data_IF_599906561097
#
_entry.id   IF_599906561097
#
_cell.length_a   1.000
_cell.length_b   1.000
_cell.length_c   1.000
_cell.angle_alpha   90.00
_cell.angle_beta   90.00
_cell.angle_gamma   90.00
#
_symmetry.space_group_name_H-M   'P 1'
#
loop_
_entity.id
_entity.type
_entity.pdbx_description
1 polymer ?
#
# COMPACT_ATOMS: atom_id res chain seq x y z
N UNK A 1 -23.47 -18.96 -12.32
CA UNK A 1 -22.48 -18.15 -10.91
C UNK A 1 -23.48 -16.81 -10.96
N UNK A 2 -23.70 -16.64 -9.61
CA UNK A 2 -24.28 -15.42 -8.57
C UNK A 2 -23.56 -15.06 -8.51
N UNK A 3 -23.21 -13.31 -8.49
CA UNK A 3 -22.47 -12.02 -8.12
C UNK A 3 -23.04 -11.87 -6.84
N UNK A 4 -22.17 -11.12 -5.38
CA UNK A 4 -22.80 -10.25 -4.92
C UNK A 4 -21.73 -9.29 -4.78
N UNK A 5 -22.41 -8.25 -5.10
CA UNK A 5 -22.11 -7.10 -4.78
C UNK A 5 -22.01 -6.40 -3.35
N UNK A 6 -21.14 -5.59 -2.90
CA UNK A 6 -21.32 -5.18 -2.34
C UNK A 6 -20.53 -3.69 -1.91
N UNK A 7 -21.49 -2.78 -1.53
CA UNK A 7 -20.87 -1.53 -0.96
C UNK A 7 -21.05 -1.68 0.58
N UNK A 8 -19.77 -0.93 1.03
CA UNK A 8 -19.28 -1.53 2.48
C UNK A 8 -18.98 0.05 3.05
N UNK A 9 -20.04 0.12 4.13
CA UNK A 9 -19.83 1.68 4.74
C UNK A 9 -19.74 1.53 6.05
N UNK A 10 -18.99 2.19 6.93
CA UNK A 10 -18.56 2.20 8.16
C UNK A 10 -19.86 1.58 9.24
N UNK A 11 -20.97 1.85 9.15
CA UNK A 11 -22.48 1.44 9.44
C UNK A 11 -23.28 0.75 8.84
N UNK A 12 -23.15 -0.06 8.03
CA UNK A 12 -24.22 -0.74 7.06
C UNK A 12 -23.41 -0.99 5.70
N UNK A 13 -23.92 -2.57 5.31
CA UNK A 13 -23.35 -2.64 4.19
C UNK A 13 -24.42 -2.87 3.28
N UNK A 14 -24.65 -2.44 2.09
CA UNK A 14 -25.74 -2.99 0.79
C UNK A 14 -25.14 -4.24 -0.07
N UNK A 15 -25.85 -5.18 0.05
CA UNK A 15 -25.64 -6.06 -0.97
C UNK A 15 -26.46 -6.32 -1.86
N UNK A 16 -26.49 -6.20 -3.87
CA UNK A 16 -27.12 -6.70 -4.73
C UNK A 16 -26.41 -7.74 -5.20
N UNK A 17 -27.13 -8.89 -5.61
CA UNK A 17 -27.10 -10.59 -5.66
C UNK A 17 -28.04 -10.19 -7.44
N UNK A 18 -26.90 -10.65 -8.70
CA UNK A 18 -27.44 -10.95 -9.59
C UNK A 18 -27.00 -11.58 -10.31
N UNK A 19 -27.65 -11.99 -11.22
CA UNK A 19 -27.47 -13.33 -12.22
C UNK A 19 -26.62 -13.04 -13.27
N UNK A 20 -26.10 -14.09 -13.71
CA UNK A 20 -24.42 -14.28 -15.16
C UNK A 20 -25.02 -13.14 -16.02
N UNK A 21 -26.48 -12.78 -16.27
CA UNK A 21 -26.94 -11.59 -17.30
C UNK A 21 -26.21 -10.39 -16.13
N UNK A 22 -26.02 -10.06 -15.30
CA UNK A 22 -26.36 -9.02 -14.24
C UNK A 22 -27.57 -8.45 -14.11
N UNK A 23 -28.76 -9.02 -14.25
CA UNK A 23 -30.13 -9.03 -13.88
C UNK A 23 -29.96 -9.09 -12.03
N UNK A 24 -30.35 -7.87 -12.02
CA UNK A 24 -30.91 -7.93 -9.90
C UNK A 24 -31.59 -9.12 -9.90
N UNK A 25 -31.56 -9.87 -8.65
CA UNK A 25 -32.02 -10.61 -7.94
C UNK A 25 -32.62 -10.49 -6.77
N UNK A 26 -31.74 -9.61 -6.08
CA UNK A 26 -32.21 -8.98 -4.35
C UNK A 26 -31.73 -8.49 -4.14
N UNK A 27 -31.81 -7.72 -3.16
CA UNK A 27 -31.07 -6.35 -2.05
C UNK A 27 -31.08 -6.72 -0.91
N UNK A 28 -29.82 -6.62 0.20
CA UNK A 28 -30.29 -6.67 1.20
C UNK A 28 -28.98 -5.65 2.10
N UNK A 29 -29.76 -4.87 2.99
CA UNK A 29 -28.71 -3.64 3.46
C UNK A 29 -28.77 -4.26 4.78
N UNK A 30 -27.79 -4.64 5.57
CA UNK A 30 -27.59 -4.82 7.26
C UNK A 30 -27.63 -3.34 7.86
N UNK A 31 -27.97 -3.67 8.92
CA UNK A 31 -28.56 -2.40 10.63
C UNK A 31 -27.19 -2.32 11.07
N UNK A 32 -26.14 -3.62 11.17
CA UNK A 32 -25.14 -3.28 11.54
C UNK A 32 -23.77 -3.65 10.97
N UNK A 33 -22.68 -3.46 11.30
CA UNK A 33 -21.35 -4.49 11.10
C UNK A 33 -21.10 -5.62 11.83
N UNK A 34 -21.94 -5.87 12.62
CA UNK A 34 -21.19 -7.33 13.82
C UNK A 34 -21.18 -8.44 12.58
N UNK A 35 -20.55 -9.32 13.59
CA UNK A 35 -20.32 -11.00 13.06
C UNK A 35 -21.45 -10.89 12.46
N UNK A 36 -22.49 -10.95 13.27
CA UNK A 36 -24.09 -11.71 13.30
C UNK A 36 -24.56 -11.45 11.89
N UNK A 37 -24.47 -9.90 12.20
CA UNK A 37 -24.95 -9.36 11.09
C UNK A 37 -24.80 -9.89 9.22
N UNK A 38 -22.92 -10.03 9.41
CA UNK A 38 -22.30 -10.62 8.18
C UNK A 38 -22.96 -12.09 8.14
N UNK A 39 -23.23 -12.59 8.92
CA UNK A 39 -23.52 -13.84 9.11
C UNK A 39 -24.93 -13.80 8.53
N UNK A 40 -25.63 -13.09 8.74
CA UNK A 40 -27.17 -13.35 8.18
C UNK A 40 -27.31 -12.63 6.80
N UNK A 41 -25.93 -11.86 6.60
CA UNK A 41 -25.84 -11.82 4.77
C UNK A 41 -25.79 -13.22 4.35
N UNK A 42 -24.61 -13.87 4.74
CA UNK A 42 -24.31 -15.17 4.25
C UNK A 42 -26.23 -15.96 4.08
N UNK A 43 -26.85 -16.32 5.40
CA UNK A 43 -27.84 -17.00 5.38
C UNK A 43 -29.33 -16.49 3.83
N UNK A 44 -28.94 -15.16 3.73
CA UNK A 44 -29.69 -14.54 2.93
C UNK A 44 -29.31 -15.08 1.38
N UNK A 45 -27.86 -15.16 1.46
CA UNK A 45 -27.03 -15.28 0.07
C UNK A 45 -27.28 -17.32 -0.71
N UNK A 46 -27.59 -18.12 0.87
CA UNK A 46 -27.70 -19.53 0.52
C UNK A 46 -29.01 -19.68 -0.79
N UNK A 47 -30.25 -18.38 -0.27
CA UNK A 47 -31.34 -18.77 -1.62
C UNK A 47 -31.13 -19.00 -2.91
N UNK A 48 -29.39 -18.39 -3.04
CA UNK A 48 -29.09 -18.12 -4.43
C UNK A 48 -28.07 -19.47 -5.21
N UNK A 49 -28.05 -20.07 -4.08
CA UNK A 49 -27.19 -21.54 -4.13
C UNK A 49 -25.83 -21.47 -3.84
N UNK A 50 -25.19 -22.92 -3.69
CA UNK A 50 -23.51 -22.27 -3.46
C UNK A 50 -22.42 -21.92 -4.48
N UNK A 51 -22.80 -22.08 -5.94
CA UNK A 51 -22.32 -21.43 -6.76
C UNK A 51 -22.33 -19.59 -6.92
N UNK A 52 -21.78 -18.93 -5.86
CA UNK A 52 -21.52 -17.58 -5.34
C UNK A 52 -20.64 -17.55 -5.39
N UNK A 53 -20.24 -15.63 -5.87
CA UNK A 53 -19.24 -15.26 -5.35
C UNK A 53 -19.27 -13.32 -4.80
N UNK A 54 -19.10 -12.77 -3.82
CA UNK A 54 -19.10 -12.08 -3.16
C UNK A 54 -18.17 -10.79 -4.19
N UNK A 55 -18.43 -9.64 -4.66
CA UNK A 55 -17.49 -9.02 -5.22
C UNK A 55 -17.82 -7.37 -3.97
N UNK A 56 -16.38 -7.08 -3.80
CA UNK A 56 -16.50 -5.55 -2.44
C UNK A 56 -15.17 -4.88 -3.20
N UNK A 57 -15.78 -3.44 -3.28
CA UNK A 57 -14.71 -2.65 -3.12
C UNK A 57 -13.81 -2.74 -2.80
N UNK A 58 -12.62 -2.29 -3.75
CA UNK A 58 -11.18 -2.11 -2.74
C UNK A 58 -10.83 -1.41 -1.82
N UNK A 59 -11.72 -0.93 -0.77
CA UNK A 59 -11.85 0.18 0.27
C UNK A 59 -11.56 -0.78 1.62
N UNK A 60 -10.31 -1.22 2.05
CA UNK A 60 -9.82 -2.46 2.59
C UNK A 60 -9.53 -2.42 4.35
N UNK A 61 -10.12 -0.56 4.84
CA UNK A 61 -10.39 -0.09 5.80
C UNK A 61 -11.56 -0.41 6.62
N UNK A 62 -12.96 -0.22 5.69
CA UNK A 62 -14.15 -0.42 5.43
C UNK A 62 -14.66 -2.04 5.56
N UNK A 63 -14.23 -2.12 4.61
CA UNK A 63 -14.72 -4.06 4.26
C UNK A 63 -14.45 -4.72 5.02
N UNK A 64 -13.10 -4.80 5.95
CA UNK A 64 -12.27 -5.79 6.02
C UNK A 64 -12.63 -6.96 7.01
N UNK A 65 -13.32 -5.96 8.57
CA UNK A 65 -14.15 -7.08 9.46
C UNK A 65 -15.29 -8.10 8.16
N UNK A 66 -15.99 -7.35 7.54
CA UNK A 66 -16.77 -8.08 6.86
C UNK A 66 -16.02 -9.56 5.50
N UNK A 67 -14.74 -9.28 4.66
CA UNK A 67 -13.97 -10.10 4.41
C UNK A 67 -13.68 -10.93 5.46
N UNK A 68 -13.51 -10.92 6.71
CA UNK A 68 -12.44 -11.74 7.42
C UNK A 68 -14.05 -12.71 7.87
N UNK A 69 -15.79 -11.95 8.02
CA UNK A 69 -16.43 -13.03 8.60
C UNK A 69 -16.63 -14.00 7.48
N UNK A 70 -16.77 -13.02 6.13
CA UNK A 70 -17.34 -13.91 5.13
C UNK A 70 -16.33 -15.08 4.64
N UNK A 71 -14.89 -14.88 4.44
CA UNK A 71 -13.93 -15.63 4.10
C UNK A 71 -14.22 -17.50 5.63
N UNK A 72 -14.65 -16.75 6.76
CA UNK A 72 -14.23 -17.55 7.54
C UNK A 72 -15.84 -18.12 7.49
N UNK A 73 -16.61 -17.80 7.13
CA UNK A 73 -17.66 -18.88 6.91
C UNK A 73 -17.54 -19.22 5.49
N UNK A 74 -16.22 -19.67 4.37
CA UNK A 74 -15.89 -20.38 3.52
C UNK A 74 -16.30 -19.68 2.08
N UNK A 75 -16.70 -18.14 2.43
CA UNK A 75 -17.25 -17.66 0.84
C UNK A 75 -16.34 -17.21 0.10
N UNK A 76 -16.05 -17.35 -1.38
CA UNK A 76 -15.47 -16.63 -2.33
C UNK A 76 -15.97 -15.25 -2.27
N UNK A 77 -14.35 -14.53 -2.13
CA UNK A 77 -14.52 -12.74 -2.36
C UNK A 77 -13.48 -12.90 -3.56
N UNK A 78 -13.86 -11.54 -4.25
CA UNK A 78 -12.90 -10.92 -4.73
C UNK A 78 -13.28 -8.92 -4.54
N UNK A 79 -12.54 -8.71 -5.15
CA UNK A 79 -11.99 -6.98 -4.63
C UNK A 79 -11.83 -6.71 -5.84
N UNK A 80 -12.85 -5.47 -6.30
CA UNK A 80 -13.67 -4.54 -7.31
C UNK A 80 -12.45 -3.74 -6.92
N UNK A 81 -11.79 -2.76 -7.92
CA UNK A 81 -10.75 -1.59 -8.41
C UNK A 81 -11.97 -0.51 -8.41
N UNK A 82 -11.77 0.71 -7.45
CA UNK A 82 -12.61 1.45 -7.93
C UNK A 82 -12.48 2.34 -9.31
N UNK A 83 -11.66 2.33 -10.61
CA UNK A 83 -11.55 2.33 -11.45
C UNK A 83 -12.48 1.74 -12.20
N UNK A 84 -12.53 0.42 -12.13
CA UNK A 84 -13.76 -0.39 -13.07
C UNK A 84 -15.56 0.23 -12.33
N UNK A 85 -15.34 -0.02 -11.27
CA UNK A 85 -17.08 1.03 -11.10
C UNK A 85 -17.13 1.99 -10.92
N UNK A 86 -16.60 3.04 -11.47
CA UNK A 86 -16.61 4.57 -12.33
C UNK A 86 -17.17 3.89 -13.68
N UNK A 87 -16.82 3.46 -14.54
CA UNK A 87 -17.39 2.71 -15.25
C UNK A 87 -18.59 1.96 -15.31
N UNK A 88 -18.94 1.38 -14.77
CA UNK A 88 -19.82 0.64 -14.38
C UNK A 88 -20.68 1.80 -14.44
N UNK A 89 -20.53 2.62 -13.30
CA UNK A 89 -21.41 3.80 -12.69
C UNK A 89 -22.04 4.76 -14.43
N UNK A 90 -21.15 4.86 -14.77
CA UNK A 90 -20.82 5.71 -16.32
C UNK A 90 -22.18 5.36 -17.18
N UNK A 91 -22.10 3.79 -17.30
CA UNK A 91 -22.73 3.00 -18.40
C UNK A 91 -24.18 2.75 -17.81
N UNK A 92 -24.74 3.09 -16.76
CA UNK A 92 -25.77 2.58 -16.10
C UNK A 92 -27.06 3.64 -16.66
N UNK A 93 -27.90 3.11 -17.09
CA UNK A 93 -29.57 4.09 -17.42
C UNK A 93 -29.57 4.75 -15.91
N UNK A 94 -29.53 4.82 -15.14
CA UNK A 94 -29.99 5.04 -13.95
C UNK A 94 -28.88 6.32 -13.24
N UNK A 95 -29.74 7.48 -12.91
CA UNK A 95 -29.29 8.27 -12.69
C UNK A 95 -29.50 8.60 -11.26
N UNK A 96 -28.63 8.94 -10.13
CA UNK A 96 -28.63 8.44 -8.78
C UNK A 96 -27.48 8.17 -8.04
N UNK A 97 -27.07 8.39 -6.73
CA UNK A 97 -26.25 7.93 -6.12
C UNK A 97 -26.99 7.42 -5.13
N UNK A 98 -27.15 5.80 -4.18
CA UNK A 98 -27.83 5.38 -3.53
C UNK A 98 -26.49 4.24 -3.36
N UNK A 99 -26.34 3.24 -2.27
CA UNK A 99 -25.75 2.19 -1.68
C UNK A 99 -26.60 1.15 -2.59
N UNK A 100 -27.33 0.62 -3.20
CA UNK A 100 -27.88 -0.42 -4.36
C UNK A 100 -27.24 -0.14 -5.64
N UNK A 101 -27.18 1.06 -5.67
CA UNK A 101 -26.42 1.61 -7.32
C UNK A 101 -25.36 1.56 -7.13
N UNK A 102 -24.18 1.51 -6.13
CA UNK A 102 -23.03 1.05 -5.61
C UNK A 102 -23.12 0.00 -6.02
N UNK A 103 -23.68 -0.97 -4.97
CA UNK A 103 -23.53 -1.81 -4.86
C UNK A 103 -23.57 -3.24 -6.15
N UNK A 104 -24.33 -2.76 -6.82
CA UNK A 104 -25.24 -3.23 -8.40
C UNK A 104 -23.41 -2.71 -9.39
N UNK A 105 -23.13 -1.81 -9.24
CA UNK A 105 -22.09 -1.32 -9.70
C UNK A 105 -20.82 -2.29 -9.74
N UNK A 106 -20.58 -2.62 -8.46
CA UNK A 106 -19.42 -3.41 -7.91
C UNK A 106 -19.81 -4.78 -8.72
N UNK A 107 -21.21 -5.46 -8.62
CA UNK A 107 -21.92 -6.65 -9.03
C UNK A 107 -21.19 -6.88 -10.77
N UNK A 108 -21.85 -5.87 -11.23
CA UNK A 108 -21.52 -5.73 -12.56
C UNK A 108 -20.02 -5.50 -12.77
N UNK A 109 -19.15 -4.94 -12.34
CA UNK A 109 -17.81 -4.59 -12.40
C UNK A 109 -16.73 -6.31 -12.59
N UNK A 110 -17.42 -6.87 -11.83
CA UNK A 110 -17.23 -8.11 -11.24
C UNK A 110 -17.57 -8.96 -12.12
N UNK A 111 -18.71 -9.26 -13.07
CA UNK A 111 -18.98 -10.14 -14.23
C UNK A 111 -18.23 -10.12 -15.03
N UNK A 112 -17.69 -8.06 -15.36
CA UNK A 112 -16.94 -8.11 -16.81
C UNK A 112 -15.69 -8.42 -16.54
N UNK A 113 -14.86 -8.82 -15.58
CA UNK A 113 -13.82 -8.70 -15.21
C UNK A 113 -13.56 -10.29 -14.26
N UNK A 114 -13.17 -11.19 -15.56
CA UNK A 114 -12.88 -12.17 -14.77
C UNK A 114 -11.97 -12.69 -13.82
N UNK A 115 -10.75 -11.72 -13.96
CA UNK A 115 -9.34 -11.65 -13.07
C UNK A 115 -9.10 -10.56 -11.73
N UNK A 116 -10.52 -10.81 -11.49
CA UNK A 116 -10.16 -10.03 -10.18
C UNK A 116 -9.49 -10.46 -8.90
N UNK A 117 -8.52 -10.09 -8.29
CA UNK A 117 -8.08 -10.66 -7.21
C UNK A 117 -8.95 -11.17 -6.07
N UNK A 118 -8.54 -12.04 -5.70
CA UNK A 118 -9.38 -12.93 -4.45
C UNK A 118 -8.97 -12.34 -3.58
N UNK A 119 -10.00 -11.87 -2.33
CA UNK A 119 -9.92 -11.26 -1.00
C UNK A 119 -9.02 -12.98 0.05
N UNK A 120 -7.94 -12.67 0.90
CA UNK A 120 -7.33 -13.92 1.54
C UNK A 120 -7.15 -13.02 2.92
N UNK A 121 -7.10 -14.22 4.29
CA UNK A 121 -7.31 -13.55 5.26
C UNK A 121 -6.10 -13.14 5.12
N UNK A 122 -5.50 -11.92 5.91
CA UNK A 122 -4.39 -11.12 6.17
C UNK A 122 -3.59 -12.26 7.20
N UNK A 123 -2.03 -12.24 6.52
CA UNK A 123 -1.03 -12.85 7.24
C UNK A 123 -0.26 -12.10 7.67
N UNK A 124 1.10 -12.14 8.16
CA UNK A 124 2.29 -11.35 8.70
C UNK A 124 2.33 -10.65 7.75
N UNK A 125 2.49 -10.20 6.44
CA UNK A 125 2.67 -8.83 5.55
C UNK A 125 1.13 -7.58 5.61
N UNK A 126 0.30 -8.54 6.30
CA UNK A 126 -0.69 -6.77 6.70
C UNK A 126 -0.12 -5.86 7.88
N UNK A 127 0.72 -7.19 8.89
CA UNK A 127 0.86 -6.27 10.28
C UNK A 127 2.40 -5.39 9.85
N UNK A 128 3.51 -6.37 8.86
CA UNK A 128 4.21 -5.42 8.28
C UNK A 128 3.66 -3.93 7.72
N UNK A 129 2.94 -4.03 7.26
CA UNK A 129 2.30 -3.00 6.45
C UNK A 129 1.97 -1.83 7.22
N UNK A 130 0.44 -2.03 8.67
CA UNK A 130 0.32 -1.34 9.33
C UNK A 130 1.07 -0.49 10.28
N UNK A 131 2.60 -1.30 10.56
CA UNK A 131 3.46 -0.87 11.64
C UNK A 131 4.57 0.51 10.74
N UNK A 132 4.32 -0.25 8.99
CA UNK A 132 4.96 0.77 7.69
C UNK A 132 4.48 2.08 7.60
N UNK A 133 2.84 2.14 7.81
CA UNK A 133 1.53 3.55 7.64
C UNK A 133 1.62 3.96 8.58
N UNK A 134 2.05 3.43 9.90
CA UNK A 134 1.65 3.86 11.38
C UNK A 134 3.37 4.73 11.61
N UNK A 135 4.26 4.20 11.19
CA UNK A 135 5.66 4.98 11.43
C UNK A 135 6.24 6.19 9.88
N UNK A 136 5.39 6.08 9.35
CA UNK A 136 4.76 7.08 8.14
C UNK A 136 4.05 8.37 8.36
N UNK A 137 2.72 8.53 9.57
CA UNK A 137 2.52 9.04 10.03
C UNK A 137 3.11 9.74 11.06
N UNK A 138 3.87 8.94 12.35
CA UNK A 138 4.58 9.83 12.75
C UNK A 138 5.82 10.51 12.41
N UNK A 139 6.41 9.88 11.63
CA UNK A 139 7.57 10.82 10.31
C UNK A 139 7.04 12.00 9.86
N UNK A 140 5.77 12.22 9.52
CA UNK A 140 4.53 13.09 8.64
C UNK A 140 4.81 14.21 10.34
N UNK A 141 4.17 13.71 11.47
CA UNK A 141 3.62 14.58 12.30
C UNK A 141 4.98 15.32 12.91
N UNK A 142 6.02 14.36 13.08
CA UNK A 142 7.56 15.26 13.24
C UNK A 142 7.85 15.67 12.56
N UNK A 143 7.80 15.53 11.33
CA UNK A 143 8.10 16.46 10.55
C UNK A 143 7.64 18.31 10.44
N UNK A 144 6.23 18.31 10.38
CA UNK A 144 5.29 19.16 10.79
C UNK A 144 5.62 20.15 12.06
N UNK A 145 5.99 19.45 13.19
CA UNK A 145 6.63 20.04 14.46
C UNK A 145 8.26 20.47 14.33
N UNK A 146 8.79 20.20 13.96
CA UNK A 146 9.86 20.53 13.30
C UNK A 146 10.29 21.77 12.96
N UNK A 147 9.27 21.74 11.77
CA UNK A 147 9.18 23.58 10.75
C UNK A 147 8.38 24.68 11.39
N UNK A 148 8.00 24.10 12.82
CA UNK A 148 7.54 24.58 13.52
C UNK A 148 8.33 24.82 14.87
N UNK A 149 8.62 24.53 15.16
CA UNK A 149 9.99 25.04 15.91
C UNK A 149 10.60 25.65 15.26
N UNK A 150 11.23 25.21 14.48
CA UNK A 150 12.05 26.40 13.22
C UNK A 150 11.46 27.86 13.39
N UNK A 151 10.65 28.05 13.15
CA UNK A 151 9.43 29.58 13.07
C UNK A 151 9.61 30.11 14.67
N UNK A 152 9.74 29.14 15.49
CA UNK A 152 9.48 29.71 16.96
C UNK A 152 11.09 29.62 17.03
N UNK A 153 11.89 29.29 17.32
CA UNK A 153 13.91 29.34 17.40
C UNK A 153 14.14 31.23 16.81
N UNK A 154 13.55 31.18 15.34
CA UNK A 154 13.56 32.06 14.35
C UNK A 154 12.66 33.69 15.08
N UNK A 155 12.00 33.40 15.42
CA UNK A 155 11.34 34.03 16.31
C UNK A 155 11.78 34.71 17.58
N UNK A 156 12.30 33.86 18.27
CA UNK A 156 12.86 34.37 19.26
C UNK A 156 14.67 34.63 19.15
N UNK A 157 14.98 34.27 17.85
CA UNK A 157 16.64 34.71 17.56
C UNK A 157 16.99 34.40 16.29
N UNK A 158 16.89 35.26 15.47
CA UNK A 158 17.07 35.27 13.94
C UNK A 158 17.95 35.03 13.31
N UNK A 159 19.13 34.71 14.25
CA UNK A 159 20.40 33.94 13.85
C UNK A 159 20.23 32.09 14.53
N UNK A 160 19.21 32.03 14.96
CA UNK A 160 18.99 30.73 15.42
C UNK A 160 18.80 29.79 14.44
N UNK A 161 19.37 29.28 13.65
CA UNK A 161 18.96 28.25 12.62
C UNK A 161 19.82 27.06 12.25
N UNK A 162 19.00 25.87 13.13
CA UNK A 162 19.58 24.66 13.51
C UNK A 162 19.63 24.13 11.96
N UNK A 163 21.41 23.55 11.81
CA UNK A 163 21.34 22.96 10.61
C UNK A 163 20.38 21.92 10.46
N UNK A 164 20.18 21.61 8.86
CA UNK A 164 19.18 21.04 7.71
C UNK A 164 19.37 19.33 8.29
N UNK A 165 18.02 19.01 8.84
CA UNK A 165 18.06 17.32 9.04
C UNK A 165 18.73 17.15 10.42
N UNK A 166 19.23 17.96 11.33
CA UNK A 166 19.65 17.67 12.73
C UNK A 166 18.78 17.41 13.72
N UNK A 167 17.48 18.01 13.46
CA UNK A 167 16.42 17.91 14.86
C UNK A 167 15.70 16.61 15.19
N UNK A 168 16.13 15.78 14.20
CA UNK A 168 16.15 13.94 14.82
C UNK A 168 17.30 13.58 15.49
N UNK A 169 18.27 14.18 15.91
CA UNK A 169 19.13 14.04 16.54
C UNK A 169 19.31 14.28 18.26
N UNK A 170 18.98 13.29 19.19
CA UNK A 170 18.92 14.04 20.21
C UNK A 170 19.93 14.78 21.10
N UNK A 171 21.17 14.87 20.76
CA UNK A 171 22.20 15.78 21.19
C UNK A 171 21.43 17.12 20.51
N UNK A 172 21.17 17.19 19.01
CA UNK A 172 20.60 18.30 19.20
C UNK A 172 19.36 19.26 19.28
N UNK A 173 18.10 18.02 19.75
CA UNK A 173 16.74 18.76 20.90
C UNK A 173 17.74 19.00 22.31
N UNK A 174 18.90 17.97 23.10
CA UNK A 174 19.11 18.13 24.10
C UNK A 174 19.52 20.09 23.97
N UNK A 175 20.64 20.47 22.89
CA UNK A 175 21.44 21.67 23.00
C UNK A 175 20.03 22.39 22.86
N UNK A 176 19.07 22.52 21.92
CA UNK A 176 17.99 23.40 22.14
C UNK A 176 17.28 23.67 23.16
N UNK A 177 16.87 22.48 23.44
CA UNK A 177 16.24 22.28 24.72
C UNK A 177 16.79 23.45 26.07
N UNK A 178 17.94 23.22 26.54
CA UNK A 178 19.03 23.98 27.36
C UNK A 178 18.90 25.79 26.74
N UNK A 179 19.25 25.77 25.56
CA UNK A 179 18.88 27.52 24.68
C UNK A 179 17.77 27.95 25.24
N UNK A 180 16.44 27.17 24.85
CA UNK A 180 14.72 27.66 25.17
C UNK A 180 15.04 28.19 26.40
N UNK A 181 15.84 27.34 27.72
CA UNK A 181 15.05 27.40 28.82
C UNK A 181 16.27 29.25 29.19
N UNK A 182 16.53 29.41 28.72
CA UNK A 182 17.38 31.44 28.65
C UNK A 182 16.47 32.29 27.99
N UNK A 183 14.92 31.87 27.85
CA UNK A 183 14.21 32.57 26.88
C UNK A 183 13.34 32.50 27.89
N UNK A 184 12.13 33.54 27.88
CA UNK A 184 10.93 33.12 28.96
C UNK A 184 9.65 34.04 27.59
N UNK A 185 8.48 33.34 28.22
CA UNK A 185 7.12 33.56 27.30
C UNK A 185 6.36 32.75 26.88
N UNK A 186 5.54 32.85 25.93
CA UNK A 186 4.69 31.88 25.45
C UNK A 186 5.26 31.05 24.36
N UNK A 187 6.35 32.04 23.19
CA UNK A 187 6.63 31.07 22.28
C UNK A 187 8.06 30.32 22.99
N UNK A 188 8.63 30.99 23.25
CA UNK A 188 9.54 29.78 24.09
C UNK A 188 8.96 28.60 24.92
N UNK A 189 7.82 29.05 25.49
CA UNK A 189 7.17 27.87 26.29
C UNK A 189 6.97 26.86 25.36
N UNK A 190 6.40 26.98 24.17
CA UNK A 190 5.77 26.18 22.80
C UNK A 190 6.55 25.54 22.12
N UNK A 191 7.85 26.55 22.20
CA UNK A 191 9.17 26.04 21.80
C UNK A 191 9.67 24.69 21.95
N UNK A 192 9.49 24.74 23.80
CA UNK A 192 10.17 24.02 24.32
C UNK A 192 8.60 22.58 24.58
N UNK A 193 7.98 22.69 24.25
CA UNK A 193 6.75 21.52 24.16
C UNK A 193 6.62 20.97 23.13
N UNK A 194 7.02 22.13 21.95
CA UNK A 194 7.05 21.21 20.35
C UNK A 194 8.80 19.75 20.92
N UNK A 195 9.76 20.70 20.82
CA UNK A 195 11.19 19.74 21.21
C UNK A 195 10.84 18.85 21.73
N UNK A 196 10.06 18.88 22.71
CA UNK A 196 10.24 17.40 23.82
C UNK A 196 9.26 16.44 23.08
N UNK A 197 7.79 17.02 22.27
CA UNK A 197 7.13 16.24 21.20
C UNK A 197 8.09 15.55 20.42
N UNK A 198 8.86 16.33 19.75
CA UNK A 198 9.69 15.61 18.48
C UNK A 198 10.98 14.48 19.45
N UNK A 199 10.96 14.82 20.47
CA UNK A 199 12.01 13.61 21.26
C UNK A 199 11.05 12.91 21.34
N UNK A 200 9.97 12.62 22.09
CA UNK A 200 8.71 11.75 22.03
C UNK A 200 8.85 10.68 20.82
N UNK A 201 8.45 11.35 19.83
CA UNK A 201 8.12 10.75 18.13
C UNK A 201 9.26 10.16 17.90
N UNK A 202 10.55 10.81 17.92
CA UNK A 202 11.36 10.20 17.60
C UNK A 202 12.21 8.91 18.27
N UNK A 203 11.58 8.92 19.31
CA UNK A 203 11.62 7.29 20.15
C UNK A 203 10.79 6.75 19.91
N UNK A 204 9.32 6.52 19.57
CA UNK A 204 8.63 5.87 19.07
C UNK A 204 9.03 5.07 17.75
N UNK A 205 9.37 6.23 16.70
CA UNK A 205 9.54 5.67 15.34
C UNK A 205 10.80 4.99 15.45
N UNK A 206 12.02 5.09 16.46
CA UNK A 206 12.67 4.63 16.54
C UNK A 206 12.64 2.68 17.08
N UNK A 207 11.74 2.73 17.95
CA UNK A 207 11.04 1.77 18.31
C UNK A 207 10.46 0.85 17.22
N UNK A 208 9.75 1.46 16.01
CA UNK A 208 9.10 0.70 14.94
C UNK A 208 9.75 0.67 14.22
N UNK A 209 10.56 1.05 13.97
CA UNK A 209 11.92 0.58 12.93
C UNK A 209 12.74 -0.83 13.21
N UNK A 210 12.96 -0.50 14.57
CA UNK A 210 13.69 -2.07 15.13
C UNK A 210 12.60 -3.02 14.88
N UNK A 211 11.28 -3.07 15.70
CA UNK A 211 10.16 -3.82 15.16
C UNK A 211 10.16 -4.83 14.02
N UNK A 212 9.81 -3.84 13.36
CA UNK A 212 9.91 -4.05 11.46
C UNK A 212 10.84 -4.40 10.96
N UNK A 213 12.10 -4.27 10.88
CA UNK A 213 13.79 -4.57 10.81
C UNK A 213 13.63 -5.88 11.50
N UNK A 214 12.74 -6.72 12.17
CA UNK A 214 12.84 -8.06 12.99
C UNK A 214 11.57 -8.78 12.41
N UNK A 215 10.31 -8.26 11.81
CA UNK A 215 9.56 -8.66 11.24
C UNK A 215 9.99 -9.25 9.45
N UNK A 216 10.46 -8.26 9.04
CA UNK A 216 11.09 -8.01 7.57
C UNK A 216 12.30 -9.30 7.42
N UNK A 217 13.43 -9.68 8.51
CA UNK A 217 14.69 -10.07 8.80
C UNK A 217 13.67 -11.88 8.71
N UNK A 218 12.81 -12.10 9.48
CA UNK A 218 11.71 -13.23 8.70
C UNK A 218 11.26 -13.59 8.19
N UNK A 219 10.74 -12.67 7.49
CA UNK A 219 9.46 -12.75 6.25
C UNK A 219 10.03 -12.52 4.82
N UNK A 220 11.28 -11.97 4.80
CA UNK A 220 11.68 -11.80 3.42
C UNK A 220 13.47 -11.44 3.44
N UNK A 221 13.87 -12.37 3.73
CA UNK A 221 15.48 -12.64 4.28
C UNK A 221 15.99 -12.25 2.61
N UNK A 222 15.52 -12.98 1.75
CA UNK A 222 16.48 -12.93 0.37
C UNK A 222 16.19 -11.48 -0.07
N UNK A 223 15.15 -10.87 -0.10
CA UNK A 223 14.78 -9.76 -0.38
C UNK A 223 15.76 -8.74 0.23
N UNK A 224 16.00 -8.91 1.64
CA UNK A 224 16.50 -7.81 2.43
C UNK A 224 18.40 -7.90 2.26
N UNK A 225 18.63 -8.79 1.45
CA UNK A 225 19.95 -9.61 1.23
C UNK A 225 20.35 -8.75 -0.23
N UNK A 226 19.27 -7.82 -1.11
CA UNK A 226 19.48 -7.70 -2.13
C UNK A 226 19.80 -6.14 -1.98
N UNK A 227 21.25 -5.93 -2.60
CA UNK A 227 21.74 -4.25 -2.47
C UNK A 227 21.22 -3.58 -2.98
N UNK A 228 20.77 -2.72 -1.58
CA UNK A 228 19.82 -1.32 -1.87
C UNK A 228 18.80 -1.27 -1.32
N UNK A 229 18.47 -2.39 -0.72
CA UNK A 229 17.18 -2.86 0.04
C UNK A 229 17.47 -2.50 1.59
N UNK A 230 17.15 -1.80 2.30
CA UNK A 230 17.19 -1.70 3.50
C UNK A 230 15.61 -2.50 4.46
N UNK A 231 15.85 -2.55 5.79
CA UNK A 231 14.26 -2.97 6.02
C UNK A 231 13.16 -2.16 5.98
N UNK A 232 12.86 -1.11 6.20
CA UNK A 232 12.32 0.04 5.86
C UNK A 232 11.48 -0.32 4.01
N UNK A 233 12.70 -0.10 3.26
CA UNK A 233 12.25 -0.50 2.13
C UNK A 233 11.42 -1.76 1.35
N UNK A 234 12.26 -2.66 2.34
CA UNK A 234 11.47 -4.58 2.35
C UNK A 234 10.20 -4.12 2.90
N UNK A 235 9.87 -4.25 3.88
CA UNK A 235 8.92 -3.69 4.90
C UNK A 235 7.71 -3.16 3.78
N UNK A 236 8.05 -2.37 3.12
CA UNK A 236 7.05 -1.26 2.19
C UNK A 236 6.57 -2.43 0.82
N UNK A 237 7.93 -3.21 0.92
CA UNK A 237 7.05 -4.08 -0.78
C UNK A 237 6.87 -4.98 -0.15
N UNK A 238 7.03 -5.84 1.10
CA UNK A 238 5.88 -6.69 1.98
C UNK A 238 4.89 -6.44 1.63
N UNK A 239 4.53 -4.94 2.65
CA UNK A 239 2.86 -4.54 2.54
C UNK A 239 2.18 -4.37 1.90
N UNK A 240 2.82 -3.64 0.57
CA UNK A 240 2.59 -3.19 -0.44
C UNK A 240 1.97 -4.42 -1.42
N UNK A 241 2.32 -5.29 -1.56
CA UNK A 241 2.42 -6.96 -1.98
C UNK A 241 1.40 -7.42 -1.99
N UNK A 242 1.20 -7.49 -0.47
CA UNK A 242 0.13 -8.36 0.13
C UNK A 242 0.00 -9.89 -0.99
N UNK A 243 0.80 -10.27 -0.45
CA UNK A 243 1.49 -11.77 -1.18
C UNK A 243 1.98 -11.94 -2.42
N UNK A 244 3.03 -12.21 -2.96
CA UNK A 244 3.25 -12.55 -4.31
C UNK A 244 2.90 -13.45 -4.86
N UNK A 245 2.06 -14.21 -4.30
CA UNK A 245 1.48 -15.27 -5.33
C UNK A 245 0.30 -15.31 -5.96
N UNK A 246 -0.04 -14.04 -5.63
CA UNK A 246 -1.74 -13.04 -6.21
C UNK A 246 -1.49 -12.64 -7.77
N UNK A 247 0.35 -12.79 -7.90
CA UNK A 247 0.53 -12.32 -9.44
C UNK A 247 0.79 -13.53 -10.27
N UNK A 248 0.35 -13.95 -11.21
CA UNK A 248 0.97 -14.70 -12.00
C UNK A 248 2.40 -14.89 -12.84
N UNK A 249 2.52 -13.53 -12.64
CA UNK A 249 3.73 -13.39 -13.61
C UNK A 249 4.47 -12.43 -12.95
N UNK A 250 6.07 -11.90 -13.11
CA UNK A 250 6.87 -10.53 -13.04
C UNK A 250 6.39 -9.55 -13.88
N UNK A 251 5.63 -9.83 -15.05
CA UNK A 251 4.77 -8.73 -16.13
C UNK A 251 3.32 -8.39 -14.95
N UNK A 252 2.85 -9.04 -14.81
CA UNK A 252 1.51 -9.06 -13.71
C UNK A 252 2.31 -7.44 -12.56
N UNK A 253 3.06 -8.30 -11.74
CA UNK A 253 3.68 -7.27 -10.61
C UNK A 253 4.16 -5.94 -10.69
N UNK A 254 4.84 -5.95 -12.29
CA UNK A 254 5.21 -4.77 -12.92
C UNK A 254 4.10 -3.74 -13.36
N UNK A 255 3.27 -4.39 -13.72
CA UNK A 255 1.86 -3.74 -13.43
C UNK A 255 1.33 -3.13 -12.63
N UNK A 256 1.64 -4.07 -11.95
CA UNK A 256 0.65 -3.33 -10.44
C UNK A 256 1.43 -2.76 -10.18
N UNK A 257 2.91 -2.25 -9.75
CA UNK A 257 4.12 -1.51 -9.33
C UNK A 257 4.11 -0.58 -10.15
N UNK A 258 3.18 -0.42 -11.14
CA UNK A 258 4.09 0.83 -12.28
C UNK A 258 5.04 0.67 -13.16
N UNK A 259 6.12 -0.51 -13.28
CA UNK A 259 7.23 -0.23 -13.92
C UNK A 259 7.23 -0.87 -15.28
N UNK A 260 5.72 -1.46 -15.33
CA UNK A 260 5.15 -2.15 -16.70
C UNK A 260 6.06 -0.51 -17.72
N UNK A 261 6.14 -0.88 -18.88
CA UNK A 261 6.52 -0.21 -19.83
C UNK A 261 4.99 0.21 -20.89
N UNK A 262 4.22 0.87 -20.86
CA UNK A 262 3.43 1.18 -21.47
C UNK A 262 3.85 1.87 -22.93
N UNK A 263 3.64 1.09 -24.00
CA UNK A 263 4.01 1.26 -25.39
C UNK A 263 3.12 2.54 -25.73
N UNK A 264 3.61 3.55 -26.39
CA UNK A 264 2.81 4.43 -27.48
C UNK A 264 3.77 4.56 -28.72
N UNK A 265 2.46 4.60 -29.25
CA UNK A 265 2.88 4.28 -30.98
C UNK A 265 2.69 5.76 -31.78
N UNK A 266 3.66 6.64 -31.84
CA UNK A 266 3.34 7.53 -33.17
C UNK A 266 3.81 7.56 -34.59
N UNK A 267 2.97 7.29 -35.69
CA UNK A 267 3.40 6.94 -36.57
C UNK A 267 4.27 5.36 -36.16
N UNK A 268 5.74 5.21 -37.12
CA UNK A 268 6.52 4.32 -37.06
C UNK A 268 7.32 4.55 -35.94
N UNK A 269 6.99 5.25 -35.23
CA UNK A 269 7.90 5.24 -33.90
C UNK A 269 7.45 5.03 -32.43
N UNK A 270 7.71 3.56 -31.87
CA UNK A 270 7.48 3.08 -30.80
C UNK A 270 8.50 3.88 -29.72
N UNK A 271 7.45 4.81 -28.90
CA UNK A 271 8.10 4.83 -27.44
C UNK A 271 7.49 4.24 -26.19
N UNK A 272 8.15 4.00 -25.36
CA UNK A 272 7.34 3.62 -23.60
C UNK A 272 7.14 4.97 -23.43
N UNK A 273 6.16 5.11 -22.52
CA UNK A 273 5.71 6.19 -21.77
C UNK A 273 5.95 5.42 -19.98
N UNK A 274 5.59 6.44 -18.85
CA UNK A 274 5.34 6.11 -17.77
C UNK A 274 3.72 5.45 -17.33
N UNK A 275 4.42 4.59 -16.93
CA UNK A 275 2.40 4.35 -16.22
C UNK A 275 2.35 4.92 -14.93
N UNK A 276 1.18 5.99 -15.31
CA UNK A 276 0.75 6.56 -13.88
C UNK A 276 -0.59 5.89 -13.27
N UNK A 277 -0.77 4.59 -13.53
CA UNK A 277 -1.14 3.48 -12.53
C UNK A 277 -0.51 2.55 -12.11
N UNK A 278 -0.67 2.59 -10.89
CA UNK A 278 -0.33 0.89 -10.43
C UNK A 278 -0.31 1.55 -8.85
N UNK A 279 0.24 0.93 -7.87
CA UNK A 279 0.75 0.94 -6.70
C UNK A 279 1.81 2.06 -6.30
N UNK A 280 1.67 3.31 -5.84
CA UNK A 280 2.58 4.53 -6.19
C UNK A 280 3.58 4.38 -4.85
N UNK A 281 3.06 3.50 -3.87
CA UNK A 281 4.23 3.39 -2.47
C UNK A 281 5.43 2.41 -3.00
N UNK A 282 4.75 1.09 -3.56
CA UNK A 282 5.65 0.06 -4.56
C UNK A 282 6.38 0.67 -5.30
N UNK A 283 5.91 1.40 -5.93
CA UNK A 283 6.71 2.07 -6.89
C UNK A 283 8.19 3.41 -6.94
N UNK A 284 7.40 3.75 -5.48
CA UNK A 284 8.56 4.33 -4.87
C UNK A 284 9.43 3.74 -4.22
N UNK A 285 9.30 2.37 -3.71
CA UNK A 285 10.32 1.32 -2.62
C UNK A 285 11.21 1.36 -3.84
N UNK A 286 10.87 0.93 -5.04
CA UNK A 286 11.67 0.48 -6.38
C UNK A 286 12.48 1.19 -6.73
N UNK A 287 11.79 2.81 -7.01
CA UNK A 287 12.55 3.93 -7.33
C UNK A 287 13.74 4.16 -6.30
N UNK A 288 13.52 3.95 -4.85
CA UNK A 288 14.86 4.06 -3.60
C UNK A 288 15.76 3.27 -4.32
N UNK A 289 15.52 1.64 -4.31
CA UNK A 289 16.46 0.97 -4.35
C UNK A 289 17.13 1.61 -5.90
N UNK A 290 16.66 1.89 -7.45
CA UNK A 290 17.55 2.20 -8.30
C UNK A 290 18.42 3.07 -8.41
N UNK A 291 17.77 4.40 -7.07
CA UNK A 291 18.71 5.03 -6.97
C UNK A 291 19.84 5.00 -6.53
N UNK A 292 19.61 4.43 -5.17
CA UNK A 292 20.88 3.60 -4.47
C UNK A 292 21.83 2.62 -5.44
N UNK A 293 21.06 1.55 -5.83
CA UNK A 293 22.10 0.47 -6.88
C UNK A 293 22.65 1.38 -7.72
N UNK A 294 22.09 2.43 -8.40
CA UNK A 294 22.84 3.22 -9.39
C UNK A 294 23.87 4.03 -8.94
N UNK A 295 23.79 4.50 -8.04
CA UNK A 295 24.97 4.93 -6.99
C UNK A 295 26.31 3.52 -6.20
N UNK A 296 26.23 2.46 -6.25
CA UNK A 296 26.88 1.97 -5.48
C UNK A 296 26.75 0.43 -6.23
N UNK A 297 26.17 0.12 -7.14
CA UNK A 297 26.00 -0.78 -7.57
C UNK A 297 26.51 -1.65 -9.20
N UNK A 298 27.70 -1.98 -8.82
CA UNK A 298 28.46 -1.96 -10.75
C UNK A 298 27.49 -1.97 -11.81
N UNK A 299 26.77 -3.50 -11.59
CA UNK A 299 26.17 -4.45 -12.55
C UNK A 299 24.82 -3.42 -12.90
N UNK A 300 23.79 -2.16 -12.18
CA UNK A 300 23.66 -1.13 -12.33
C UNK A 300 23.88 -0.28 -12.84
N UNK A 301 24.97 0.63 -13.04
CA UNK A 301 25.62 1.28 -12.95
C UNK A 301 26.01 1.21 -14.80
N UNK A 302 26.58 -0.01 -14.96
CA UNK A 302 26.86 -0.48 -16.14
C UNK A 302 25.59 -0.42 -17.33
N UNK A 303 24.57 -1.01 -16.22
CA UNK A 303 23.51 -1.19 -16.95
C UNK A 303 22.76 -0.14 -17.76
N UNK A 304 22.45 1.19 -16.86
CA UNK A 304 22.39 2.71 -16.46
C UNK A 304 23.02 3.07 -17.58
N UNK A 305 24.18 3.46 -17.91
CA UNK A 305 25.42 4.15 -18.98
C UNK A 305 25.29 3.08 -20.03
N UNK A 306 24.97 1.86 -20.62
CA UNK A 306 24.46 1.31 -21.85
C UNK A 306 23.36 1.79 -22.57
N UNK A 307 22.50 1.85 -21.43
CA UNK A 307 20.74 2.78 -21.67
C UNK A 307 20.81 4.24 -21.83
N UNK A 308 21.67 4.58 -21.50
CA UNK A 308 22.21 6.19 -22.26
C UNK A 308 22.74 6.14 -23.33
N UNK A 309 24.29 5.16 -23.57
CA UNK A 309 24.76 4.80 -24.81
C UNK A 309 24.40 4.51 -25.71
N UNK A 310 22.91 3.77 -25.68
CA UNK A 310 21.92 3.70 -27.05
C UNK A 310 20.92 4.73 -26.85
N UNK A 311 21.08 6.21 -26.37
CA UNK A 311 19.96 6.77 -27.16
C UNK A 311 19.46 7.41 -26.22
N UNK A 312 18.99 6.48 -24.63
CA UNK A 312 18.10 6.60 -23.79
C UNK A 312 18.44 7.71 -23.10
N UNK A 313 17.19 8.57 -23.02
CA UNK A 313 17.68 10.12 -21.32
C UNK A 313 17.31 9.51 -20.09
N UNK A 314 18.17 10.19 -19.47
CA UNK A 314 18.27 9.25 -17.89
C UNK A 314 17.20 9.04 -17.23
N UNK A 315 16.15 9.87 -17.53
CA UNK A 315 14.69 9.42 -16.95
C UNK A 315 14.40 8.02 -17.39
N UNK A 316 14.19 7.88 -18.79
CA UNK A 316 14.29 6.18 -19.66
C UNK A 316 14.82 5.48 -19.43
N UNK A 317 16.29 5.67 -19.05
CA UNK A 317 17.22 4.53 -18.56
C UNK A 317 17.10 4.60 -17.07
N UNK A 318 16.30 4.89 -15.97
CA UNK A 318 15.77 4.70 -14.75
C UNK A 318 14.57 3.86 -14.65
N UNK A 319 13.77 4.37 -15.96
CA UNK A 319 12.44 3.24 -16.15
C UNK A 319 12.79 2.34 -16.14
N UNK A 320 13.58 1.93 -17.13
CA UNK A 320 14.41 0.68 -17.47
C UNK A 320 14.90 -0.14 -16.45
N UNK A 321 15.60 0.52 -15.88
CA UNK A 321 16.62 -0.12 -14.52
C UNK A 321 15.11 -0.17 -13.20
N UNK A 322 14.37 0.53 -12.76
CA UNK A 322 13.42 0.03 -12.33
C UNK A 322 12.54 -1.18 -12.69
N UNK A 323 12.69 -1.42 -14.07
CA UNK A 323 11.75 -2.39 -14.74
C UNK A 323 12.37 -3.94 -14.31
N UNK A 324 13.89 -3.87 -14.64
CA UNK A 324 14.50 -4.73 -14.15
C UNK A 324 14.72 -5.27 -12.38
N UNK A 325 15.13 -4.10 -11.56
CA UNK A 325 14.34 -3.81 -9.79
C UNK A 325 13.11 -4.84 -9.90
N UNK A 326 12.29 -4.65 -10.20
CA UNK A 326 11.00 -4.77 -9.75
C UNK A 326 11.07 -6.69 -10.91
N UNK A 327 11.90 -6.91 -11.26
CA UNK A 327 11.76 -8.67 -11.52
C UNK A 327 12.83 -9.20 -10.73
N UNK A 328 13.53 -8.64 -10.13
CA UNK A 328 14.74 -9.47 -9.23
C UNK A 328 13.76 -9.44 -8.26
N UNK A 329 12.80 -8.25 -7.48
CA UNK A 329 12.00 -8.05 -6.27
C UNK A 329 11.18 -9.46 -6.52
N UNK A 330 10.45 -9.26 -6.99
CA UNK A 330 9.61 -10.64 -7.80
C UNK A 330 9.86 -11.84 -7.43
N UNK A 331 11.09 -12.22 -7.93
CA UNK A 331 11.84 -13.61 -7.64
C UNK A 331 12.55 -13.26 -5.84
N UNK A 332 13.01 -12.81 -5.54
CA UNK A 332 13.14 -12.97 -4.21
C UNK A 332 12.02 -12.87 -3.58
N UNK A 333 10.80 -12.16 -3.29
CA UNK A 333 9.96 -12.60 -3.19
C UNK A 333 9.16 -14.19 -3.00
N UNK A 334 9.24 -14.48 -4.47
CA UNK A 334 9.18 -15.74 -4.54
C UNK A 334 9.85 -16.82 -3.88
N UNK A 335 10.98 -16.84 -3.47
CA UNK A 335 12.05 -17.64 -2.80
C UNK A 335 11.74 -17.38 -1.26
N UNK A 336 11.42 -15.98 -1.15
CA UNK A 336 11.05 -16.18 0.70
C UNK A 336 9.57 -16.89 0.95
N UNK A 337 8.67 -16.75 -0.06
CA UNK A 337 7.29 -17.70 0.15
C UNK A 337 7.97 -19.03 0.25
N UNK A 338 8.72 -19.92 -0.74
CA UNK A 338 8.91 -20.91 -0.80
C UNK A 338 10.10 -21.33 0.78
N UNK A 339 10.55 -20.65 1.14
CA UNK A 339 11.46 -20.70 2.00
C UNK A 339 10.51 -20.44 3.09
N UNK A 340 9.64 -20.08 3.52
CA UNK A 340 8.60 -19.69 4.65
C UNK A 340 7.70 -21.12 4.58
N UNK A 341 7.48 -21.70 3.40
CA UNK A 341 6.50 -23.31 3.63
C UNK A 341 7.54 -23.86 4.09
N UNK A 342 9.09 -23.85 3.53
CA UNK A 342 9.51 -25.25 4.09
C UNK A 342 9.62 -25.28 5.26
N UNK A 343 9.96 -23.61 6.11
CA UNK A 343 9.56 -24.03 7.42
C UNK A 343 8.42 -24.62 7.83
N UNK A 344 7.52 -23.89 7.62
CA UNK A 344 6.31 -24.42 8.50
C UNK A 344 5.59 -26.05 8.41
N UNK A 345 6.33 -26.66 6.95
CA UNK A 345 6.12 -27.69 7.11
C UNK A 345 7.42 -28.62 7.81
N UNK A 346 8.38 -28.08 7.71
CA UNK A 346 9.64 -28.72 9.03
C UNK A 346 8.95 -28.17 10.34
N UNK A 347 8.19 -27.96 10.75
CA UNK A 347 7.85 -27.63 11.97
C UNK A 347 6.80 -28.25 12.52
N UNK A 348 6.03 -28.82 11.62
CA UNK A 348 4.53 -29.62 11.30
C UNK A 348 4.97 -31.28 11.51
N UNK A 349 6.36 -31.78 11.20
CA UNK A 349 6.35 -33.22 11.20
C UNK A 349 7.74 -32.99 12.35
#
# INVERSE_FOLDING_TARGET
MIILGIDAHKRTHTVVAVDAAGMELGVKTTTSTSTEAHLELVRWADRFGPERKWAVEDCRHLSRRLERDLLAAGEAIVRVPPKLMAHCRDSARTYGKSDPIDALAVARAALREPNLPAARLDGPSREVRLLVDHREDLVGQRTNEINRVRWHLHELDSEWDPTERSLNRYTTLDVIAERLGGFDGTVARIASELVASIRALTVRINALEREIAQLVARLAPTLLARRGVGPLTAAKIVGETAGVERFKSKEAFARHNGTAPLPVWSGNRQRHRLSRTGNRQLNCAIHRIAITQKRCHQDAIDYFERRIARGNTKPEALRALKRKISDAVFRDLLADLDNSSAICLAEAA
#
